data_IF_682532604257
#
_entry.id   IF_682532604257
#
_cell.length_a   1.000
_cell.length_b   1.000
_cell.length_c   1.000
_cell.angle_alpha   90.00
_cell.angle_beta   90.00
_cell.angle_gamma   90.00
#
_symmetry.space_group_name_H-M   'P 1'
#
loop_
_entity.id
_entity.type
_entity.pdbx_description
1 polymer ?
#
# COMPACT_ATOMS: atom_id res chain seq x y z
N UNK A 1 -7.12 -17.35 -0.69
CA UNK A 1 -5.72 -16.89 0.48
C UNK A 1 -7.44 -16.44 1.55
N UNK A 2 -7.23 -18.02 2.60
CA UNK A 2 -7.65 -17.33 3.88
C UNK A 2 -6.63 -17.21 5.03
N UNK A 3 -6.18 -15.84 5.38
CA UNK A 3 -5.41 -15.73 6.48
C UNK A 3 -6.34 -16.14 7.96
N UNK A 4 -5.63 -16.74 8.63
CA UNK A 4 -6.22 -17.67 9.56
C UNK A 4 -6.68 -16.79 10.93
N UNK A 5 -8.16 -16.65 11.08
CA UNK A 5 -8.63 -16.51 12.54
C UNK A 5 -7.98 -16.43 13.67
N UNK A 6 -7.49 -17.86 13.34
CA UNK A 6 -6.56 -18.60 14.84
C UNK A 6 -5.34 -17.38 14.63
N UNK A 7 -5.05 -16.86 14.46
CA UNK A 7 -3.81 -16.00 14.80
C UNK A 7 -4.26 -15.05 15.12
N UNK A 8 -5.16 -14.04 15.32
CA UNK A 8 -5.67 -12.82 15.73
C UNK A 8 -6.01 -13.52 17.12
N UNK A 9 -6.32 -14.62 17.70
CA UNK A 9 -6.86 -15.40 18.60
C UNK A 9 -5.58 -15.31 19.20
N UNK A 10 -4.74 -16.10 18.76
CA UNK A 10 -3.17 -16.71 19.40
C UNK A 10 -3.10 -15.12 20.20
N UNK A 11 -2.78 -14.09 19.19
CA UNK A 11 -2.63 -12.08 19.28
C UNK A 11 -2.93 -11.89 20.26
N UNK A 12 -4.52 -12.15 21.21
CA UNK A 12 -5.04 -11.62 21.76
C UNK A 12 -4.60 -12.38 23.19
N UNK A 13 -4.73 -13.81 23.24
CA UNK A 13 -4.55 -14.76 24.49
C UNK A 13 -2.65 -14.02 24.73
N UNK A 14 -2.03 -14.23 24.39
CA UNK A 14 -0.98 -14.03 24.49
C UNK A 14 -0.88 -12.13 25.17
N UNK A 15 -1.78 -11.45 24.36
CA UNK A 15 -1.81 -9.93 25.01
C UNK A 15 -2.33 -9.77 26.33
N UNK A 16 -3.68 -11.14 26.55
CA UNK A 16 -3.99 -11.47 27.75
C UNK A 16 -3.01 -11.67 29.13
N UNK A 17 -2.32 -12.40 28.56
CA UNK A 17 -1.19 -13.19 29.12
C UNK A 17 -0.27 -12.22 29.67
N UNK A 18 0.41 -11.34 29.00
CA UNK A 18 1.48 -10.17 29.17
C UNK A 18 0.79 -9.08 30.17
N UNK A 19 -0.59 -8.60 29.53
CA UNK A 19 -1.12 -7.76 30.42
C UNK A 19 -1.35 -8.13 32.04
N UNK A 20 -1.73 -9.51 32.06
CA UNK A 20 -2.06 -10.29 33.70
C UNK A 20 -0.16 -10.15 34.29
N UNK A 21 0.58 -10.61 33.62
CA UNK A 21 2.07 -10.54 33.76
C UNK A 21 2.41 -9.39 34.38
N UNK A 22 2.21 -8.20 33.60
CA UNK A 22 2.76 -6.81 34.02
C UNK A 22 1.78 -6.01 34.78
N UNK A 23 1.02 -7.06 35.52
CA UNK A 23 -0.18 -6.08 37.11
C UNK A 23 0.27 -6.61 37.96
N UNK A 24 0.96 -8.00 37.61
CA UNK A 24 1.94 -8.71 38.53
C UNK A 24 3.24 -8.04 38.91
N UNK A 25 4.24 -7.81 38.10
CA UNK A 25 4.70 -7.27 38.16
C UNK A 25 5.07 -5.74 39.19
N UNK A 26 3.88 -5.08 38.97
CA UNK A 26 3.72 -3.50 39.29
C UNK A 26 3.58 -3.91 40.81
N UNK A 27 3.29 -5.18 41.07
CA UNK A 27 3.24 -5.55 42.62
C UNK A 27 4.39 -5.83 43.47
N UNK A 28 5.32 -6.34 42.78
CA UNK A 28 6.93 -6.43 43.10
C UNK A 28 7.73 -5.14 43.26
N UNK A 29 7.98 -5.34 44.38
CA UNK A 29 8.95 -3.56 44.99
C UNK A 29 10.40 -3.09 44.80
N UNK A 30 10.78 -4.32 43.55
CA UNK A 30 12.12 -4.06 42.96
C UNK A 30 11.86 -4.15 41.23
N UNK A 31 11.56 -3.58 40.37
CA UNK A 31 12.00 -3.23 39.24
C UNK A 31 13.24 -2.61 38.93
N UNK A 32 14.51 -3.38 38.18
CA UNK A 32 15.80 -2.46 38.00
C UNK A 32 15.15 -1.30 36.96
N UNK A 33 16.39 -0.21 36.79
CA UNK A 33 16.23 0.68 35.78
C UNK A 33 15.83 0.16 34.46
N UNK A 34 16.21 -0.36 33.83
CA UNK A 34 16.16 -1.05 32.73
C UNK A 34 14.32 -1.50 32.46
N UNK A 35 13.68 -2.05 33.38
CA UNK A 35 12.30 -2.08 33.43
C UNK A 35 11.45 -1.00 33.56
N UNK A 36 12.02 0.12 33.97
CA UNK A 36 11.25 1.48 33.83
C UNK A 36 11.25 2.34 32.47
N UNK A 37 12.33 1.57 31.34
CA UNK A 37 12.40 1.93 30.49
C UNK A 37 11.52 0.72 29.05
N UNK A 38 11.45 -0.09 29.47
CA UNK A 38 10.19 -1.06 29.03
C UNK A 38 8.71 -0.91 29.30
N UNK A 39 8.87 -0.39 30.59
CA UNK A 39 7.23 0.07 30.55
C UNK A 39 7.07 1.11 30.53
N UNK A 40 7.93 2.43 29.95
CA UNK A 40 7.50 3.66 29.22
C UNK A 40 7.20 3.31 27.93
N UNK A 41 7.69 2.50 27.01
CA UNK A 41 8.01 2.27 25.83
C UNK A 41 5.72 1.38 25.35
N UNK A 42 6.01 0.35 26.61
CA UNK A 42 4.44 -0.16 26.80
C UNK A 42 3.38 0.81 27.10
N UNK A 43 3.92 1.55 27.76
CA UNK A 43 2.34 2.74 28.19
C UNK A 43 1.87 3.71 26.34
N UNK A 44 3.61 3.77 26.07
CA UNK A 44 3.35 4.26 25.02
C UNK A 44 2.09 3.67 23.57
N UNK A 45 2.58 2.49 23.61
CA UNK A 45 2.31 1.50 22.46
C UNK A 45 0.41 1.18 23.24
N UNK A 46 0.76 1.29 24.77
CA UNK A 46 -0.82 1.21 25.53
C UNK A 46 -1.74 2.47 24.94
N UNK A 47 -1.19 3.23 24.59
CA UNK A 47 -1.72 4.91 25.11
C UNK A 47 -2.20 4.78 23.32
N UNK A 48 -1.54 4.27 21.87
CA UNK A 48 -1.53 4.46 20.76
C UNK A 48 -2.41 3.18 20.65
N UNK A 49 -2.62 2.23 21.13
CA UNK A 49 -3.71 1.34 20.89
C UNK A 49 -5.07 1.32 22.06
N UNK A 50 -5.40 2.23 22.56
CA UNK A 50 -6.66 2.46 23.46
C UNK A 50 -7.18 3.68 22.33
N UNK A 51 -6.70 4.66 22.15
CA UNK A 51 -6.89 5.63 21.12
C UNK A 51 -7.73 4.98 19.66
N UNK A 52 -7.16 3.74 19.60
CA UNK A 52 -7.80 2.79 18.37
C UNK A 52 -9.07 2.15 18.94
N UNK A 53 -9.30 1.77 19.95
CA UNK A 53 -10.46 1.07 20.15
C UNK A 53 -11.12 1.26 21.07
N UNK A 54 -11.07 2.57 21.37
CA UNK A 54 -12.65 3.21 22.33
C UNK A 54 -13.75 3.79 21.21
N UNK A 55 -13.60 3.19 20.05
CA UNK A 55 -14.61 3.21 18.39
C UNK A 55 -15.76 2.10 18.38
N UNK A 56 -15.30 0.83 19.43
CA UNK A 56 -16.15 0.03 19.28
C UNK A 56 -16.80 -0.76 20.29
N UNK A 57 -18.03 -0.44 20.86
CA UNK A 57 -18.79 -0.89 21.30
C UNK A 57 -18.90 -1.01 23.12
N UNK A 58 -19.36 0.49 23.54
CA UNK A 58 -20.27 -0.06 25.09
C UNK A 58 -21.05 -0.61 24.82
N UNK A 59 -21.22 -1.66 26.07
CA UNK A 59 -22.00 -2.61 26.77
C UNK A 59 -21.22 -3.69 27.40
N UNK A 60 -21.57 -3.83 28.64
CA UNK A 60 -21.88 -4.55 29.75
C UNK A 60 -21.69 -6.28 29.24
N UNK A 61 -20.84 -7.19 30.07
CA UNK A 61 -20.15 -8.33 29.95
C UNK A 61 -21.16 -9.00 30.70
N UNK A 62 -21.84 -9.82 30.75
CA UNK A 62 -22.39 -11.16 31.57
C UNK A 62 -21.79 -12.32 30.70
N UNK A 63 -21.25 -13.36 30.99
CA UNK A 63 -20.45 -14.41 29.96
C UNK A 63 -21.68 -15.44 30.46
N UNK A 64 -22.26 -16.59 29.63
CA UNK A 64 -22.54 -18.12 30.03
C UNK A 64 -21.54 -18.61 28.72
N UNK A 65 -21.54 -19.77 29.09
CA UNK A 65 -20.28 -20.96 28.37
C UNK A 65 -20.98 -21.09 26.54
N UNK A 66 -20.28 -21.02 25.87
CA UNK A 66 -20.53 -21.32 23.96
C UNK A 66 -19.85 -22.47 24.01
N UNK A 67 -20.50 -23.67 23.49
CA UNK A 67 -20.42 -25.22 23.19
C UNK A 67 -19.92 -24.63 21.52
N UNK A 68 -19.02 -25.40 21.05
CA UNK A 68 -18.37 -24.97 19.52
C UNK A 68 -19.82 -25.70 18.40
N UNK A 69 -20.43 -25.91 18.77
CA UNK A 69 -22.02 -26.14 17.96
C UNK A 69 -22.87 -24.72 17.72
N UNK A 70 -22.98 -23.92 19.00
CA UNK A 70 -23.33 -22.76 18.57
C UNK A 70 -22.52 -21.48 17.66
N UNK A 71 -21.35 -21.94 18.01
CA UNK A 71 -20.63 -20.79 16.65
C UNK A 71 -20.19 -20.49 15.56
N UNK A 72 -20.23 -22.36 14.78
CA UNK A 72 -21.01 -22.40 13.31
C UNK A 72 -22.71 -21.94 12.71
N UNK A 73 -23.21 -21.99 13.64
CA UNK A 73 -24.38 -21.27 13.28
C UNK A 73 -24.45 -19.53 13.60
N UNK A 74 -23.77 -19.50 14.60
CA UNK A 74 -23.54 -17.98 14.30
C UNK A 74 -22.81 -17.55 13.39
N UNK A 75 -21.90 -17.94 12.61
CA UNK A 75 -20.86 -17.40 11.81
C UNK A 75 -21.80 -17.64 10.06
N UNK A 76 -22.81 -18.48 10.18
CA UNK A 76 -23.55 -18.85 9.03
C UNK A 76 -24.45 -17.66 9.03
N UNK A 77 -25.16 -17.52 9.88
CA UNK A 77 -26.52 -17.01 10.67
C UNK A 77 -25.65 -15.46 10.41
N UNK A 78 -24.23 -14.90 10.79
CA UNK A 78 -23.84 -13.73 10.16
C UNK A 78 -23.25 -13.84 8.38
N UNK A 79 -22.60 -14.48 8.27
CA UNK A 79 -22.63 -14.89 7.04
C UNK A 79 -24.11 -14.57 6.19
N UNK A 80 -25.09 -14.84 6.35
CA UNK A 80 -26.52 -14.82 5.95
C UNK A 80 -26.94 -13.48 5.76
N UNK A 81 -26.86 -13.23 6.91
CA UNK A 81 -27.17 -11.62 7.51
C UNK A 81 -26.65 -10.41 7.06
N UNK A 82 -25.46 -11.08 6.83
CA UNK A 82 -24.10 -9.89 5.72
C UNK A 82 -24.37 -9.93 4.76
N UNK A 83 -24.74 -10.75 3.86
CA UNK A 83 -25.23 -11.25 2.83
C UNK A 83 -26.63 -10.62 2.09
N UNK A 84 -27.55 -10.68 3.27
CA UNK A 84 -28.96 -10.16 2.91
C UNK A 84 -28.75 -8.75 3.16
N UNK A 85 -28.18 -8.23 3.85
CA UNK A 85 -27.84 -6.66 4.46
C UNK A 85 -27.28 -5.93 3.34
N UNK A 86 -26.44 -6.41 3.18
CA UNK A 86 -25.94 -5.96 1.87
C UNK A 86 -26.53 -6.21 0.55
N UNK A 87 -27.86 -7.24 0.35
CA UNK A 87 -28.18 -7.24 -0.76
C UNK A 87 -29.42 -6.09 -0.60
N UNK A 88 -29.80 -6.18 0.68
CA UNK A 88 -31.04 -4.96 1.22
C UNK A 88 -30.62 -3.82 0.72
N UNK A 89 -29.38 -3.55 1.22
CA UNK A 89 -28.59 -1.91 1.04
C UNK A 89 -28.65 -2.14 -0.54
N UNK A 90 -28.35 -2.80 -0.90
CA UNK A 90 -28.09 -2.76 -3.10
C UNK A 90 -29.07 -2.65 -3.40
N UNK A 91 -30.50 -3.32 -3.25
CA UNK A 91 -31.78 -2.92 -3.73
C UNK A 91 -32.32 -1.56 -3.30
N UNK A 92 -32.25 -1.03 -2.15
CA UNK A 92 -32.59 -0.21 -1.65
C UNK A 92 -32.00 1.39 -1.92
N UNK A 93 -30.34 1.79 -1.66
CA UNK A 93 -29.84 2.98 -1.75
C UNK A 93 -30.09 3.21 -3.73
N UNK A 94 -31.10 3.95 -3.77
CA UNK A 94 -30.95 5.18 -5.10
C UNK A 94 -29.52 5.17 -5.74
N UNK A 95 -29.39 5.18 -7.30
CA UNK A 95 -28.45 5.32 -7.76
C UNK A 95 -28.43 6.84 -7.35
N UNK A 96 -27.44 7.14 -7.32
CA UNK A 96 -27.11 8.83 -7.02
C UNK A 96 -25.37 9.19 -7.07
N UNK A 97 -25.26 9.86 -8.20
CA UNK A 97 -23.82 10.27 -8.46
C UNK A 97 -23.99 11.31 -7.86
N UNK A 98 -25.17 11.85 -6.86
CA UNK A 98 -25.36 13.46 -6.58
C UNK A 98 -24.86 13.05 -5.20
N UNK A 99 -24.47 12.29 -4.65
CA UNK A 99 -24.36 12.23 -3.02
C UNK A 99 -22.48 12.57 -3.00
N UNK A 100 -22.33 12.07 -1.56
CA UNK A 100 -20.90 12.71 -1.17
C UNK A 100 -19.65 11.71 -1.90
N UNK A 101 -18.32 12.34 -2.28
CA UNK A 101 -17.81 11.56 -2.95
C UNK A 101 -17.45 10.52 -2.23
N UNK A 102 -16.85 9.95 -0.90
CA UNK A 102 -17.03 8.88 -0.38
C UNK A 102 -18.12 8.21 -0.73
N UNK A 103 -19.26 8.22 -0.85
CA UNK A 103 -20.65 7.16 -1.03
C UNK A 103 -20.30 6.68 -2.37
N UNK A 104 -19.90 7.70 -3.54
CA UNK A 104 -20.17 7.28 -4.89
C UNK A 104 -18.44 6.43 -5.33
N UNK A 105 -17.53 6.52 -4.38
CA UNK A 105 -16.23 5.84 -4.36
C UNK A 105 -17.02 4.42 -4.36
N UNK A 106 -17.71 4.20 -2.99
CA UNK A 106 -18.35 2.96 -2.56
C UNK A 106 -18.97 2.21 -3.77
N UNK A 107 -19.83 3.04 -4.64
CA UNK A 107 -20.47 2.88 -5.00
C UNK A 107 -19.35 2.35 -6.77
N UNK A 108 -18.50 3.20 -6.79
CA UNK A 108 -17.61 3.15 -8.13
C UNK A 108 -17.11 1.53 -7.81
N UNK A 109 -16.48 1.06 -6.87
CA UNK A 109 -16.09 -0.32 -6.69
C UNK A 109 -16.92 -1.71 -6.94
N UNK A 110 -18.43 -1.22 -6.90
CA UNK A 110 -18.97 -2.42 -6.99
C UNK A 110 -19.90 -2.59 -8.34
N UNK A 111 -19.42 -1.22 -9.52
CA UNK A 111 -20.23 -1.26 -10.28
C UNK A 111 -19.82 -1.26 -11.63
N UNK A 112 -20.16 -2.04 -12.88
CA UNK A 112 -19.76 -1.89 -14.34
C UNK A 112 -19.51 -0.50 -14.92
N UNK A 113 -18.71 0.18 -15.61
CA UNK A 113 -19.01 1.56 -16.27
C UNK A 113 -20.30 1.87 -16.67
N UNK A 114 -20.17 0.74 -17.94
CA UNK A 114 -21.48 1.13 -18.85
C UNK A 114 -23.23 1.59 -17.78
N UNK A 115 -23.13 1.13 -16.47
CA UNK A 115 -24.31 1.19 -15.52
C UNK A 115 -23.77 2.36 -15.04
N UNK A 116 -22.48 2.92 -15.35
CA UNK A 116 -21.98 4.62 -14.78
C UNK A 116 -22.51 5.37 -15.24
N UNK A 117 -22.27 4.96 -16.63
CA UNK A 117 -22.22 5.82 -18.12
C UNK A 117 -23.72 5.93 -18.21
N UNK A 118 -24.54 4.93 -18.15
CA UNK A 118 -26.43 5.22 -18.73
C UNK A 118 -26.47 6.32 -17.08
N UNK A 119 -26.74 6.51 -15.98
CA UNK A 119 -26.68 7.17 -15.29
C UNK A 119 -26.18 8.52 -15.40
N UNK A 120 -24.63 8.76 -15.81
CA UNK A 120 -24.50 9.66 -16.25
C UNK A 120 -24.70 10.69 -16.97
N UNK A 121 -25.88 9.97 -18.08
CA UNK A 121 -26.30 10.47 -19.24
C UNK A 121 -27.67 10.96 -18.71
N UNK A 122 -28.56 10.22 -17.94
CA UNK A 122 -29.53 10.05 -17.28
C UNK A 122 -29.41 11.58 -16.46
N UNK A 123 -28.44 12.42 -15.66
CA UNK A 123 -28.04 13.12 -15.50
C UNK A 123 -27.86 14.11 -15.82
N UNK A 124 -27.17 14.27 -17.32
CA UNK A 124 -27.40 14.97 -18.16
C UNK A 124 -28.53 15.55 -18.69
N UNK A 125 -29.21 14.70 -19.05
CA UNK A 125 -30.86 14.81 -19.54
C UNK A 125 -31.70 15.69 -19.00
N UNK A 126 -31.09 15.15 -17.49
CA UNK A 126 -32.04 15.73 -16.08
C UNK A 126 -31.41 17.27 -16.07
N UNK A 127 -30.75 17.52 -16.30
CA UNK A 127 -29.57 19.07 -16.06
C UNK A 127 -29.18 18.57 -14.41
N UNK A 128 -29.76 17.35 -13.75
CA UNK A 128 -29.13 17.01 -12.57
C UNK A 128 -27.60 16.51 -12.44
N UNK A 129 -26.21 17.47 -12.11
CA UNK A 129 -25.01 16.94 -12.68
C UNK A 129 -24.37 17.27 -11.55
N UNK A 130 -23.58 16.43 -11.00
CA UNK A 130 -22.89 16.04 -9.88
C UNK A 130 -21.61 16.80 -9.35
N UNK A 131 -21.10 16.73 -8.42
CA UNK A 131 -20.24 17.88 -7.95
C UNK A 131 -18.85 17.97 -8.73
N UNK A 132 -18.16 18.88 -9.08
CA UNK A 132 -16.85 18.84 -9.25
C UNK A 132 -15.68 17.89 -9.35
N UNK A 133 -15.41 17.22 -7.79
CA UNK A 133 -15.11 16.32 -7.09
C UNK A 133 -15.44 14.67 -7.62
N UNK A 134 -17.00 15.15 -7.89
CA UNK A 134 -17.56 13.37 -8.40
C UNK A 134 -17.32 13.26 -10.04
N UNK A 135 -17.27 14.41 -10.82
CA UNK A 135 -16.45 14.52 -11.84
C UNK A 135 -15.23 13.88 -12.03
N UNK A 136 -14.28 14.47 -11.31
CA UNK A 136 -12.98 14.14 -11.46
C UNK A 136 -13.22 12.27 -11.37
N UNK A 137 -13.63 12.27 -10.17
CA UNK A 137 -13.87 10.55 -9.68
C UNK A 137 -13.71 9.80 -10.99
N UNK A 138 -15.33 9.80 -11.41
CA UNK A 138 -15.89 9.60 -12.61
C UNK A 138 -14.75 9.89 -13.87
N UNK A 139 -13.94 10.50 -14.10
CA UNK A 139 -12.94 10.54 -15.12
C UNK A 139 -12.10 10.07 -14.81
N UNK A 140 -11.51 9.83 -14.11
CA UNK A 140 -10.61 8.37 -13.01
C UNK A 140 -11.64 6.99 -13.58
N UNK A 141 -12.01 7.03 -13.20
CA UNK A 141 -13.05 5.31 -13.03
C UNK A 141 -13.10 5.22 -14.69
N UNK A 142 -13.63 6.00 -15.54
CA UNK A 142 -14.12 5.64 -16.87
C UNK A 142 -12.50 5.50 -17.41
N UNK A 143 -11.46 6.37 -17.11
CA UNK A 143 -10.16 6.49 -17.90
C UNK A 143 -9.51 4.96 -17.47
N UNK A 144 -9.62 4.19 -15.80
CA UNK A 144 -9.01 3.24 -15.69
C UNK A 144 -10.38 1.96 -16.40
N UNK A 145 -11.37 2.24 -16.33
CA UNK A 145 -11.77 1.17 -17.08
C UNK A 145 -11.92 0.97 -18.71
N UNK A 146 -10.76 2.05 -19.08
CA UNK A 146 -10.58 2.03 -20.57
C UNK A 146 -12.17 2.42 -21.44
N UNK A 147 -13.66 2.79 -20.85
CA UNK A 147 -14.65 3.56 -21.47
C UNK A 147 -14.21 4.73 -21.85
N UNK A 148 -14.27 5.01 -22.70
CA UNK A 148 -14.04 6.44 -24.05
C UNK A 148 -15.53 7.05 -23.87
N UNK A 149 -16.22 6.71 -24.59
CA UNK A 149 -17.53 7.43 -24.34
C UNK A 149 -18.32 7.59 -23.03
N UNK A 150 -17.71 7.14 -21.44
CA UNK A 150 -17.87 7.52 -20.33
C UNK A 150 -16.70 9.15 -19.91
N UNK A 151 -15.74 8.79 -20.19
CA UNK A 151 -14.89 9.72 -20.50
C UNK A 151 -15.03 11.47 -21.34
N UNK A 152 -15.74 10.83 -22.75
CA UNK A 152 -16.47 12.28 -23.17
C UNK A 152 -17.09 12.37 -22.80
N UNK A 153 -18.38 11.68 -21.96
CA UNK A 153 -19.51 12.91 -20.87
C UNK A 153 -18.90 13.54 -19.78
N UNK A 154 -18.05 12.96 -19.24
CA UNK A 154 -17.51 13.45 -18.26
C UNK A 154 -17.07 15.37 -18.76
N UNK A 155 -16.24 15.24 -19.52
CA UNK A 155 -15.70 16.20 -20.32
C UNK A 155 -16.78 16.76 -20.89
N UNK A 156 -17.40 16.72 -21.25
CA UNK A 156 -18.78 17.54 -22.06
C UNK A 156 -19.31 18.15 -20.91
N UNK A 157 -19.16 17.43 -19.85
CA UNK A 157 -20.71 18.31 -18.35
C UNK A 157 -19.45 19.27 -18.01
N UNK A 158 -18.29 18.82 -17.39
CA UNK A 158 -17.48 19.72 -17.09
C UNK A 158 -17.20 21.15 -17.95
N UNK A 159 -17.16 21.01 -19.67
CA UNK A 159 -17.12 22.20 -20.64
C UNK A 159 -18.37 23.15 -19.75
N UNK A 160 -19.75 22.45 -19.64
CA UNK A 160 -20.86 23.49 -19.99
C UNK A 160 -20.87 23.80 -18.20
N UNK A 161 -20.71 22.90 -17.21
CA UNK A 161 -20.75 23.16 -16.13
C UNK A 161 -19.97 24.11 -14.92
N UNK A 162 -18.75 24.05 -15.30
CA UNK A 162 -17.42 24.05 -14.42
C UNK A 162 -16.52 24.35 -15.25
N UNK A 163 -16.03 25.34 -16.39
CA UNK A 163 -15.31 25.52 -17.77
C UNK A 163 -13.74 26.04 -16.95
N UNK A 164 -14.24 26.81 -15.81
CA UNK A 164 -12.93 26.90 -14.86
C UNK A 164 -11.96 25.95 -14.56
N UNK A 165 -12.59 25.27 -14.09
CA UNK A 165 -12.41 23.72 -13.38
C UNK A 165 -11.82 23.17 -14.76
N UNK A 166 -12.62 22.77 -15.60
CA UNK A 166 -11.82 21.94 -17.04
C UNK A 166 -10.97 22.80 -17.87
N UNK A 167 -10.70 23.91 -17.75
CA UNK A 167 -9.52 24.71 -18.32
C UNK A 167 -8.37 24.79 -17.52
N UNK A 168 -8.64 24.32 -15.67
CA UNK A 168 -7.59 23.93 -15.03
C UNK A 168 -6.78 22.71 -14.92
N UNK A 169 -7.89 21.81 -15.41
CA UNK A 169 -7.22 20.16 -15.16
C UNK A 169 -6.69 20.10 -16.47
N UNK A 170 -6.25 20.75 -17.59
CA UNK A 170 -5.86 20.69 -18.95
C UNK A 170 -6.84 20.04 -19.87
N UNK A 171 -8.06 20.10 -19.55
CA UNK A 171 -9.22 19.45 -20.26
C UNK A 171 -9.23 18.21 -20.28
N UNK A 172 -9.06 17.61 -18.88
CA UNK A 172 -8.74 16.33 -18.15
C UNK A 172 -7.86 15.48 -19.43
N UNK A 173 -6.69 15.96 -20.22
CA UNK A 173 -5.94 15.47 -20.87
C UNK A 173 -5.21 14.12 -20.48
N UNK A 174 -4.93 14.54 -19.30
CA UNK A 174 -4.25 13.17 -18.20
C UNK A 174 -4.92 11.94 -17.94
N UNK A 175 -6.42 12.15 -18.23
CA UNK A 175 -7.22 10.86 -18.05
C UNK A 175 -7.45 10.61 -19.44
N UNK A 176 -7.44 11.40 -20.80
CA UNK A 176 -7.11 10.84 -21.69
C UNK A 176 -5.47 9.88 -21.87
N UNK A 177 -4.60 10.30 -21.66
CA UNK A 177 -3.54 9.88 -21.47
C UNK A 177 -3.83 8.55 -21.24
N UNK A 178 -4.02 8.48 -19.75
CA UNK A 178 -4.60 7.27 -18.87
C UNK A 178 -5.49 6.24 -19.44
N UNK A 179 -6.06 6.76 -20.29
CA UNK A 179 -7.50 5.62 -21.49
C UNK A 179 -6.05 5.34 -22.25
N UNK A 180 -5.16 6.19 -23.02
CA UNK A 180 -4.44 5.36 -24.26
C UNK A 180 -3.62 4.29 -23.34
N UNK A 181 -3.15 4.62 -22.52
CA UNK A 181 -2.33 3.80 -21.58
C UNK A 181 -3.22 1.96 -21.51
N UNK A 182 -4.43 2.51 -21.11
CA UNK A 182 -5.05 1.01 -20.80
C UNK A 182 -5.15 0.47 -22.01
N UNK A 183 -5.21 1.15 -23.21
CA UNK A 183 -5.31 0.42 -24.71
C UNK A 183 -4.08 -0.18 -24.72
N UNK A 184 -2.78 -0.15 -24.26
CA UNK A 184 -1.37 -0.42 -24.79
C UNK A 184 -0.94 0.16 -25.35
N UNK A 185 -1.53 1.93 -26.10
CA UNK A 185 -0.67 2.60 -26.51
C UNK A 185 0.21 3.40 -25.67
N UNK A 186 1.23 2.89 -24.93
CA UNK A 186 1.93 3.59 -24.08
C UNK A 186 2.81 4.82 -24.62
N UNK A 187 3.31 4.85 -25.76
CA UNK A 187 4.62 5.95 -26.57
C UNK A 187 3.55 7.06 -26.45
N UNK A 188 1.81 7.34 -27.11
CA UNK A 188 1.18 8.28 -26.90
C UNK A 188 0.47 8.51 -25.76
N UNK A 189 0.24 7.86 -24.79
CA UNK A 189 0.42 7.96 -23.38
C UNK A 189 0.87 8.67 -22.53
N UNK A 190 2.11 8.42 -22.93
CA UNK A 190 3.62 9.30 -22.42
C UNK A 190 3.67 11.24 -22.99
N UNK A 191 3.37 10.77 -24.37
CA UNK A 191 3.23 11.79 -25.12
C UNK A 191 2.61 12.79 -24.47
N UNK A 192 1.35 12.26 -24.12
CA UNK A 192 0.06 13.21 -23.94
C UNK A 192 0.29 13.73 -22.20
N UNK A 193 1.02 12.93 -21.65
CA UNK A 193 1.30 13.16 -20.32
C UNK A 193 2.49 13.96 -19.98
N UNK A 194 3.39 14.27 -21.24
CA UNK A 194 4.16 14.75 -21.42
C UNK A 194 4.00 16.63 -21.71
N UNK A 195 3.03 16.63 -22.67
CA UNK A 195 2.03 17.60 -22.95
C UNK A 195 1.70 18.21 -22.29
N UNK A 196 0.36 17.54 -21.42
CA UNK A 196 -0.30 18.13 -20.11
C UNK A 196 0.53 18.68 -18.96
N UNK A 197 1.66 18.32 -18.65
CA UNK A 197 3.08 18.95 -17.78
C UNK A 197 3.70 19.68 -18.50
N UNK A 198 4.01 19.96 -19.39
CA UNK A 198 4.50 20.98 -20.05
C UNK A 198 3.94 22.32 -20.16
N UNK A 199 2.11 21.85 -20.59
CA UNK A 199 1.36 23.22 -20.69
C UNK A 199 0.61 23.90 -19.69
N UNK A 200 0.55 22.61 -18.34
CA UNK A 200 0.27 23.05 -17.24
C UNK A 200 1.34 22.40 -15.91
N UNK A 201 2.26 22.99 -15.61
CA UNK A 201 3.44 22.63 -14.61
C UNK A 201 2.59 22.19 -13.28
N UNK A 202 1.95 22.88 -13.16
CA UNK A 202 0.97 23.18 -11.90
C UNK A 202 0.46 21.54 -11.59
N UNK A 203 0.06 20.63 -12.48
CA UNK A 203 -0.30 19.49 -12.39
C UNK A 203 0.64 18.37 -12.73
N UNK A 204 1.96 18.70 -12.64
CA UNK A 204 3.26 17.40 -12.49
C UNK A 204 2.55 16.68 -11.53
N UNK A 205 2.88 17.24 -10.26
CA UNK A 205 2.89 16.13 -9.19
C UNK A 205 1.73 15.25 -9.17
N UNK A 206 0.73 15.32 -9.53
CA UNK A 206 -0.28 14.33 -9.88
C UNK A 206 -0.35 13.60 -11.27
N UNK A 207 0.26 14.22 -12.05
CA UNK A 207 0.56 13.45 -13.55
C UNK A 207 1.54 12.34 -13.05
N UNK A 208 2.45 12.86 -12.54
CA UNK A 208 3.65 12.04 -12.03
C UNK A 208 3.30 10.80 -10.98
N UNK A 209 2.67 11.08 -9.93
CA UNK A 209 1.72 9.94 -9.34
C UNK A 209 0.97 8.84 -10.28
N UNK A 210 0.72 9.57 -11.13
CA UNK A 210 -0.63 8.85 -12.06
C UNK A 210 0.22 7.67 -12.99
N UNK A 211 1.32 8.42 -13.29
CA UNK A 211 2.32 7.72 -14.08
C UNK A 211 3.02 6.60 -13.61
N UNK A 212 3.65 6.96 -11.89
CA UNK A 212 4.06 5.96 -11.44
C UNK A 212 3.17 4.76 -10.56
N UNK A 213 1.78 5.15 -10.40
CA UNK A 213 0.88 3.80 -10.64
C UNK A 213 0.58 3.30 -11.27
N UNK A 214 0.17 3.73 -12.86
CA UNK A 214 0.08 2.81 -14.15
C UNK A 214 1.68 1.73 -14.31
N UNK A 215 2.73 2.49 -13.90
CA UNK A 215 4.08 1.54 -14.27
C UNK A 215 3.53 0.26 -13.34
N UNK A 216 3.50 0.20 -12.20
CA UNK A 216 3.64 -0.51 -11.03
C UNK A 216 2.98 -1.37 -11.50
N UNK A 217 1.24 -1.15 -11.35
CA UNK A 217 0.41 -2.06 -12.28
C UNK A 217 0.69 -2.74 -13.92
N UNK A 218 1.59 -2.38 -14.64
CA UNK A 218 1.59 -2.61 -16.04
C UNK A 218 2.54 -3.12 -15.94
N UNK A 219 3.95 -2.78 -16.10
CA UNK A 219 5.36 -3.18 -16.25
C UNK A 219 5.09 -4.94 -15.96
N UNK A 220 4.44 -5.03 -14.55
CA UNK A 220 4.98 -6.68 -14.28
C UNK A 220 4.07 -7.69 -15.47
N UNK A 221 3.25 -7.47 -15.99
CA UNK A 221 2.05 -8.12 -16.85
C UNK A 221 2.38 -7.79 -18.40
N UNK A 222 3.08 -7.12 -19.00
CA UNK A 222 3.17 -6.45 -20.40
C UNK A 222 4.38 -7.33 -20.84
N UNK A 223 4.31 -7.32 -22.13
CA UNK A 223 5.35 -7.65 -23.25
C UNK A 223 6.43 -7.13 -23.08
N UNK A 224 7.85 -7.30 -23.09
CA UNK A 224 9.58 -6.87 -23.57
C UNK A 224 9.13 -5.72 -24.21
N UNK A 225 8.87 -5.67 -25.47
CA UNK A 225 8.86 -4.74 -26.51
C UNK A 225 8.30 -3.49 -25.73
N UNK A 226 6.97 -3.25 -24.74
CA UNK A 226 5.82 -2.73 -24.25
C UNK A 226 6.90 -2.20 -23.08
N UNK A 227 8.10 -2.96 -22.34
CA UNK A 227 8.91 -2.17 -21.24
C UNK A 227 9.59 -1.57 -21.99
N UNK A 228 10.30 -1.62 -23.15
CA UNK A 228 11.09 -0.97 -23.73
C UNK A 228 10.71 0.34 -23.84
N UNK A 229 9.22 0.70 -24.85
CA UNK A 229 8.78 1.84 -24.74
C UNK A 229 8.39 2.12 -23.76
N UNK A 230 8.36 1.77 -22.65
CA UNK A 230 7.73 2.58 -21.15
C UNK A 230 9.38 2.79 -20.62
N UNK A 231 10.44 2.28 -20.80
CA UNK A 231 11.86 3.22 -20.36
C UNK A 231 12.13 4.28 -21.03
N UNK A 232 12.33 4.07 -22.41
CA UNK A 232 12.78 4.90 -22.82
C UNK A 232 11.86 6.82 -23.12
N UNK A 233 10.37 6.49 -22.40
CA UNK A 233 9.42 7.05 -22.87
C UNK A 233 9.58 7.59 -21.00
N UNK A 234 9.96 7.09 -19.62
CA UNK A 234 10.50 7.19 -18.89
C UNK A 234 11.29 8.30 -18.68
N UNK A 235 12.63 7.74 -19.64
CA UNK A 235 13.62 8.04 -19.34
C UNK A 235 13.42 10.09 -19.72
N UNK A 236 13.11 9.80 -21.05
CA UNK A 236 13.24 11.07 -21.72
C UNK A 236 11.83 11.99 -20.61
N UNK A 237 10.64 11.73 -20.14
CA UNK A 237 10.19 12.68 -19.33
C UNK A 237 10.92 13.21 -18.13
N UNK A 238 11.52 12.11 -17.55
CA UNK A 238 12.54 12.47 -16.30
C UNK A 238 13.16 13.42 -16.38
N UNK A 239 14.39 13.32 -17.47
CA UNK A 239 15.60 14.33 -17.77
C UNK A 239 14.65 15.67 -18.30
N UNK A 240 13.31 15.47 -19.14
CA UNK A 240 12.57 16.97 -19.48
C UNK A 240 12.22 17.82 -18.31
N UNK A 241 11.92 17.13 -17.19
CA UNK A 241 11.09 17.61 -16.14
C UNK A 241 11.79 17.64 -15.05
N UNK A 242 13.23 17.10 -15.50
CA UNK A 242 14.11 16.59 -14.00
C UNK A 242 13.26 16.30 -12.55
N UNK A 243 12.77 15.10 -12.81
CA UNK A 243 11.69 14.50 -11.70
C UNK A 243 12.06 12.87 -12.13
N UNK A 244 12.78 12.61 -11.09
CA UNK A 244 13.53 10.94 -11.83
C UNK A 244 12.26 10.29 -10.69
N UNK A 245 11.26 11.03 -10.32
CA UNK A 245 10.22 9.95 -9.52
C UNK A 245 9.48 8.73 -10.70
N UNK A 246 8.73 9.19 -11.85
CA UNK A 246 8.13 8.55 -12.88
C UNK A 246 9.34 7.24 -13.21
N UNK A 247 11.09 7.80 -13.82
CA UNK A 247 11.78 6.50 -13.59
C UNK A 247 12.06 5.85 -12.53
N UNK A 248 12.18 5.72 -11.43
CA UNK A 248 12.28 6.03 -9.71
C UNK A 248 11.06 4.31 -9.81
N UNK A 249 9.51 4.50 -9.79
CA UNK A 249 8.87 3.70 -10.07
C UNK A 249 9.04 2.28 -11.05
N UNK A 250 9.52 2.80 -12.22
CA UNK A 250 9.81 2.07 -13.23
C UNK A 250 10.77 0.73 -13.00
N UNK A 251 11.98 1.54 -12.73
CA UNK A 251 12.94 1.07 -11.79
C UNK A 251 12.77 0.01 -10.69
N UNK A 252 12.07 0.47 -9.81
CA UNK A 252 11.21 -0.63 -8.87
C UNK A 252 10.34 -1.20 -9.00
N UNK A 253 9.76 -1.50 -9.93
CA UNK A 253 8.97 -2.18 -11.05
C UNK A 253 9.88 -3.49 -11.24
N UNK A 254 10.85 -3.28 -12.17
CA UNK A 254 11.65 -3.84 -12.37
C UNK A 254 12.43 -4.77 -11.73
N UNK A 255 13.10 -4.00 -10.33
CA UNK A 255 13.69 -4.47 -9.32
C UNK A 255 12.89 -5.60 -8.07
N UNK A 256 11.68 -5.18 -8.32
CA UNK A 256 10.89 -6.65 -7.84
C UNK A 256 10.07 -7.57 -8.79
N UNK A 257 10.78 -7.31 -9.35
CA UNK A 257 10.06 -8.55 -10.81
C UNK A 257 10.74 -10.35 -10.15
N UNK A 258 9.79 -10.78 -10.09
CA UNK A 258 10.13 -12.31 -10.57
C UNK A 258 11.22 -12.54 -11.88
N UNK A 259 11.05 -11.64 -12.43
CA UNK A 259 11.96 -11.87 -13.71
C UNK A 259 13.47 -11.63 -13.90
N UNK A 260 14.61 -12.86 -13.89
CA UNK A 260 15.52 -12.33 -13.67
C UNK A 260 15.89 -11.04 -14.70
N UNK A 261 16.14 -11.39 -15.72
CA UNK A 261 16.80 -10.34 -16.78
C UNK A 261 15.94 -8.47 -16.51
N UNK A 262 14.51 -8.85 -15.86
CA UNK A 262 14.15 -7.49 -14.99
C UNK A 262 14.82 -7.02 -13.79
N UNK A 263 15.26 -7.75 -13.25
CA UNK A 263 16.31 -7.56 -11.83
C UNK A 263 17.72 -6.75 -12.69
N UNK A 264 18.21 -7.58 -13.49
CA UNK A 264 19.26 -7.41 -14.31
C UNK A 264 19.39 -5.72 -14.65
N UNK A 265 18.15 -5.90 -15.42
CA UNK A 265 18.13 -4.36 -16.10
C UNK A 265 18.13 -3.29 -15.17
N UNK A 266 17.22 -3.80 -14.25
CA UNK A 266 17.10 -2.55 -12.84
C UNK A 266 18.60 -2.17 -12.36
N UNK A 267 19.52 -3.41 -12.36
CA UNK A 267 20.71 -2.97 -11.93
C UNK A 267 21.51 -1.74 -13.17
N UNK A 268 21.39 -2.16 -14.15
CA UNK A 268 22.20 -1.37 -15.28
C UNK A 268 21.40 -0.09 -15.41
N UNK A 269 20.29 -0.15 -15.43
CA UNK A 269 19.70 1.29 -15.34
C UNK A 269 19.91 2.36 -13.87
N UNK A 270 20.53 1.69 -12.77
CA UNK A 270 20.95 2.64 -11.60
C UNK A 270 21.93 2.82 -11.96
N UNK A 271 23.13 2.02 -12.36
CA UNK A 271 24.29 2.21 -12.74
C UNK A 271 24.70 3.33 -13.95
N UNK A 272 24.07 3.52 -14.67
CA UNK A 272 23.65 4.12 -16.17
C UNK A 272 23.58 5.55 -15.39
N UNK A 273 22.59 6.12 -15.22
CA UNK A 273 21.88 6.94 -14.86
C UNK A 273 22.23 7.78 -13.44
N UNK A 274 22.89 8.90 -13.56
CA UNK A 274 23.35 9.13 -12.07
C UNK A 274 22.26 10.17 -10.95
N UNK A 275 21.40 10.37 -12.20
CA UNK A 275 19.99 11.33 -11.95
C UNK A 275 18.94 10.40 -10.77
N UNK A 276 18.70 8.66 -11.08
CA UNK A 276 18.08 7.76 -11.05
C UNK A 276 18.53 7.42 -9.44
N UNK A 277 20.01 7.44 -9.78
CA UNK A 277 20.97 6.63 -8.53
C UNK A 277 20.69 7.63 -7.64
N UNK A 278 20.55 9.13 -7.33
CA UNK A 278 20.62 10.39 -6.22
C UNK A 278 18.84 9.99 -5.82
N UNK A 279 18.02 9.98 -7.01
CA UNK A 279 16.61 9.43 -6.45
C UNK A 279 16.53 8.18 -5.90
N UNK A 280 16.99 7.25 -5.84
CA UNK A 280 16.55 6.23 -5.07
C UNK A 280 17.39 6.16 -3.88
N UNK A 281 18.67 6.72 -4.02
CA UNK A 281 19.37 6.88 -2.61
C UNK A 281 18.66 7.56 -1.35
N UNK A 282 17.82 8.28 -1.76
CA UNK A 282 16.69 9.01 -1.07
C UNK A 282 15.87 8.20 -0.83
N UNK A 283 15.38 7.22 -1.76
CA UNK A 283 14.44 6.30 -1.33
C UNK A 283 14.86 4.82 -0.15
N UNK A 284 16.02 4.64 -0.39
CA UNK A 284 16.29 3.67 0.46
C UNK A 284 15.64 3.22 2.00
N UNK A 285 15.70 3.99 2.86
CA UNK A 285 15.12 4.05 4.23
C UNK A 285 13.49 3.47 3.96
N UNK A 286 13.04 3.85 2.72
CA UNK A 286 11.37 3.50 2.91
C UNK A 286 10.97 2.01 2.34
N UNK A 287 11.63 2.01 1.47
CA UNK A 287 12.13 0.88 0.71
C UNK A 287 12.47 -0.29 1.25
N UNK A 288 13.69 0.16 1.98
CA UNK A 288 14.21 -0.82 3.03
C UNK A 288 13.11 -1.63 3.89
N UNK A 289 12.64 -0.47 5.08
CA UNK A 289 11.24 -0.52 6.07
C UNK A 289 10.41 -1.49 4.93
N UNK A 290 9.96 -1.20 4.10
CA UNK A 290 9.01 -1.77 3.17
C UNK A 290 8.97 -2.77 3.20
N UNK A 291 10.50 -3.94 2.41
CA UNK A 291 10.92 -5.29 2.60
C UNK A 291 10.75 -5.88 3.80
N UNK A 292 11.46 -5.29 4.53
CA UNK A 292 11.42 -6.09 6.31
C UNK A 292 10.38 -5.95 7.19
N UNK A 293 9.27 -5.44 6.69
CA UNK A 293 7.88 -5.27 7.24
C UNK A 293 6.97 -6.24 6.49
N UNK A 294 7.46 -6.63 5.21
CA UNK A 294 6.95 -8.03 4.52
C UNK A 294 7.72 -9.13 4.44
N UNK A 295 8.75 -9.07 5.17
CA UNK A 295 9.83 -10.38 5.43
C UNK A 295 10.51 -10.91 4.36
N UNK A 296 10.48 -9.93 3.28
CA UNK A 296 11.08 -10.13 1.99
C UNK A 296 12.68 -9.91 2.08
N UNK A 297 12.97 -11.11 2.83
CA UNK A 297 14.87 -10.96 2.46
C UNK A 297 15.42 -10.95 1.42
N UNK A 298 14.98 -11.77 0.71
CA UNK A 298 15.47 -11.52 -1.05
C UNK A 298 15.67 -10.75 -1.55
N UNK A 299 14.37 -9.89 -1.55
CA UNK A 299 14.79 -8.48 -2.10
C UNK A 299 15.42 -7.49 -1.53
N UNK A 300 15.75 -7.58 -0.05
CA UNK A 300 16.56 -6.37 0.69
C UNK A 300 17.89 -6.70 0.11
N UNK A 301 18.60 -7.99 0.57
CA UNK A 301 20.00 -8.76 0.07
C UNK A 301 20.34 -8.15 -1.27
N UNK A 302 19.41 -8.48 -2.52
CA UNK A 302 19.69 -8.14 -3.87
C UNK A 302 19.66 -6.05 -3.29
N UNK A 303 18.74 -5.77 -2.55
CA UNK A 303 18.86 -3.96 -2.62
C UNK A 303 20.04 -3.77 -1.95
N UNK A 304 20.83 -4.43 -1.39
CA UNK A 304 22.22 -4.53 -0.39
C UNK A 304 23.00 -4.50 -1.47
N UNK A 305 23.38 -5.31 -2.44
CA UNK A 305 23.88 -6.11 -3.29
C UNK A 305 24.17 -4.80 -4.73
N UNK A 306 23.13 -4.09 -4.71
CA UNK A 306 22.61 -3.20 -5.63
C UNK A 306 23.09 -1.94 -5.39
N UNK A 307 22.76 -1.69 -4.11
CA UNK A 307 23.66 -0.37 -3.41
C UNK A 307 25.14 -0.30 -3.61
N UNK A 308 25.45 -1.56 -3.22
CA UNK A 308 27.39 -1.67 -3.03
C UNK A 308 27.84 -1.57 -4.20
N UNK A 309 27.26 -2.28 -5.27
CA UNK A 309 27.63 -2.11 -6.69
C UNK A 309 27.78 -0.72 -7.23
N UNK A 310 26.76 0.07 -7.04
CA UNK A 310 26.72 1.30 -7.29
C UNK A 310 27.87 2.65 -6.58
N UNK A 311 28.43 1.96 -5.81
CA UNK A 311 29.36 2.38 -4.53
C UNK A 311 28.62 3.42 -3.64
N UNK A 312 26.96 3.58 -3.32
CA UNK A 312 26.53 3.84 -2.21
C UNK A 312 26.57 4.09 -1.12
N UNK A 313 27.58 4.20 -0.40
CA UNK A 313 28.31 4.33 1.18
C UNK A 313 27.32 4.50 2.22
N UNK A 314 26.27 5.72 1.92
CA UNK A 314 25.76 5.66 3.13
C UNK A 314 24.53 5.02 2.92
N UNK A 315 24.19 4.85 2.46
CA UNK A 315 22.64 3.55 1.87
C UNK A 315 23.28 2.40 2.18
N UNK A 316 24.14 2.14 1.99
CA UNK A 316 25.19 0.54 2.49
C UNK A 316 25.07 0.78 3.94
N UNK A 317 25.21 1.53 4.22
CA UNK A 317 25.39 1.65 6.22
C UNK A 317 23.84 1.73 6.73
N UNK A 318 23.28 2.77 5.96
CA UNK A 318 21.64 2.33 6.40
C UNK A 318 21.03 0.91 6.36
N UNK A 319 21.19 0.06 5.02
CA UNK A 319 20.77 -1.26 4.64
C UNK A 319 21.78 -2.21 5.98
N UNK A 320 22.50 -2.03 6.15
CA UNK A 320 22.92 -2.95 7.18
C UNK A 320 22.68 -2.76 8.54
N UNK A 321 22.64 -1.33 9.01
CA UNK A 321 21.94 -1.01 10.33
C UNK A 321 20.67 -1.27 10.36
N UNK A 322 19.73 -1.23 9.42
CA UNK A 322 18.28 -1.78 9.14
C UNK A 322 18.03 -3.23 9.73
N UNK A 323 18.87 -3.92 8.88
CA UNK A 323 19.18 -5.81 8.93
C UNK A 323 19.99 -5.66 10.13
N UNK A 324 20.44 -5.28 10.59
CA UNK A 324 20.77 -5.64 12.44
C UNK A 324 19.72 -6.02 13.44
N UNK A 325 18.89 -4.45 12.98
CA UNK A 325 17.84 -4.15 13.94
C UNK A 325 16.65 -5.06 13.92
N UNK A 326 16.55 -5.43 12.38
CA UNK A 326 15.03 -6.31 12.37
C UNK A 326 15.43 -7.72 12.89
N UNK A 327 16.82 -8.40 12.97
CA UNK A 327 17.34 -9.64 13.44
C UNK A 327 17.33 -9.62 15.18
N UNK A 328 17.74 -8.12 15.49
CA UNK A 328 18.24 -8.06 17.01
C UNK A 328 16.39 -7.93 17.75
N UNK A 329 15.60 -7.11 16.99
CA UNK A 329 14.42 -7.42 17.36
C UNK A 329 13.64 -8.87 17.41
N UNK A 330 13.50 -9.26 16.29
CA UNK A 330 13.26 -11.01 16.11
C UNK A 330 13.49 -11.90 17.32
N UNK A 331 14.67 -11.59 17.33
CA UNK A 331 15.41 -12.82 18.64
C UNK A 331 14.96 -12.71 20.03
N UNK A 332 14.53 -11.48 20.29
CA UNK A 332 14.23 -10.64 21.46
C UNK A 332 13.04 -11.07 21.66
N UNK A 333 11.83 -11.16 20.31
CA UNK A 333 10.81 -11.66 20.67
C UNK A 333 10.34 -13.09 21.04
N UNK A 334 11.14 -13.62 20.19
CA UNK A 334 11.73 -15.12 20.38
C UNK A 334 12.09 -15.53 21.72
N UNK A 335 12.87 -14.99 22.55
CA UNK A 335 13.12 -14.82 23.53
C UNK A 335 11.94 -14.80 24.70
N UNK A 336 11.58 -13.68 25.13
CA UNK A 336 10.13 -13.31 25.49
C UNK A 336 8.97 -14.55 25.52
N UNK A 337 9.11 -14.66 24.38
CA UNK A 337 7.70 -15.57 23.68
C UNK A 337 8.08 -17.44 24.83
N UNK A 338 9.74 -17.51 24.52
CA UNK A 338 10.00 -18.87 25.06
C UNK A 338 9.83 -18.62 26.79
N UNK A 339 10.54 -17.28 27.39
CA UNK A 339 10.68 -17.23 28.73
C UNK A 339 9.32 -16.94 29.10
N UNK A 340 7.93 -16.72 28.57
CA UNK A 340 6.76 -16.60 28.86
C UNK A 340 5.66 -17.98 28.83
N UNK A 341 6.21 -18.76 27.94
CA UNK A 341 4.92 -19.64 27.68
C UNK A 341 5.61 -21.38 28.54
N UNK A 342 6.45 -21.07 29.78
CA UNK A 342 6.35 -21.87 30.82
C UNK A 342 6.94 -22.94 30.68
N UNK A 343 7.72 -23.23 29.65
CA UNK A 343 8.50 -24.43 29.49
C UNK A 343 9.76 -24.58 30.39
N UNK A 344 9.63 -25.00 31.56
CA UNK A 344 10.35 -26.04 32.23
C UNK A 344 11.28 -26.74 31.55
N UNK A 345 12.30 -26.35 30.29
CA UNK A 345 13.75 -27.31 29.87
C UNK A 345 14.58 -26.95 29.96
N UNK A 346 15.49 -27.38 30.80
CA UNK A 346 16.42 -27.09 31.15
C UNK A 346 17.65 -26.27 30.77
N UNK A 347 17.74 -24.98 31.11
CA UNK A 347 19.03 -24.18 30.62
C UNK A 347 20.51 -24.71 29.99
N UNK A 348 20.34 -25.52 30.29
CA UNK A 348 22.04 -26.33 29.72
C UNK A 348 22.42 -26.63 28.33
N UNK A 349 21.69 -26.66 27.20
CA UNK A 349 21.32 -26.71 26.28
C UNK A 349 21.51 -25.54 25.46
N UNK A 350 20.96 -24.19 25.44
CA UNK A 350 21.08 -23.52 24.82
C UNK A 350 21.88 -22.28 24.97
N UNK A 351 23.05 -22.09 25.86
CA UNK A 351 23.88 -21.54 26.15
C UNK A 351 24.93 -22.18 24.78
N UNK A 352 25.15 -22.92 24.57
CA UNK A 352 25.55 -24.04 23.72
C UNK A 352 25.26 -23.75 21.64
N UNK A 353 23.93 -23.22 21.86
CA UNK A 353 23.52 -22.52 20.30
C UNK A 353 24.01 -21.40 20.06
N UNK A 354 23.93 -20.18 21.39
CA UNK A 354 24.46 -18.86 21.16
C UNK A 354 25.91 -18.67 21.06
N UNK A 355 26.94 -19.86 21.33
CA UNK A 355 27.89 -19.92 21.36
C UNK A 355 28.69 -20.11 20.18
N UNK A 356 27.79 -20.79 19.25
CA UNK A 356 28.02 -22.00 17.92
C UNK A 356 27.94 -20.51 16.71
N UNK A 357 27.04 -20.07 17.08
CA UNK A 357 26.82 -18.82 16.16
C UNK A 357 27.80 -17.57 15.86
N UNK A 358 28.59 -17.51 16.93
CA UNK A 358 29.39 -16.25 17.06
C UNK A 358 31.39 -17.01 17.13
N UNK A 359 31.17 -18.34 16.71
CA UNK A 359 32.86 -18.99 16.74
C UNK A 359 32.81 -18.68 15.04
N UNK A 360 32.25 -19.11 14.14
CA UNK A 360 32.54 -19.06 12.47
C UNK A 360 32.48 -17.51 11.99
N UNK A 361 32.71 -16.78 12.96
CA UNK A 361 33.25 -15.35 12.14
C UNK A 361 34.90 -14.81 12.83
N UNK A 362 35.74 -15.53 12.67
CA UNK A 362 37.07 -15.07 13.01
C UNK A 362 38.42 -15.39 11.85
#
# INVERSE_FOLDING_TARGET
>A
MTYCLSDLFCFYEAFLYCFIFARKLRTSVNISPMGYFAMGRMDMMMKFLLNRSCLVCGSSFLAPQWHHSTAVVHRDMLITCMATKDNKLLKEKKLHLLGTSSDVMHYLKMTKPDQVYDKLIECKVTQSYPEVEVLHLLANFFSIGGHVKGLEAVKSICQIKCLKEFKRSSNFAHYTAQLFWQKGNFKKAMDEFTNVTKRLPSLRPEVSKMIRNLIKTSVPIISRASVKVIYDSSLQYSVQNDDYSVLGAFWLSLFTSHWHEDQQTSVQLLLTHKGLQEHIEMQIPQISKTFLTRHNIADYQRLLECVLQCNMENSSAHLLRALFDYYSCTIWIFWVYFMTAGGRCRVQHLEMALLYTFVDCR
#
